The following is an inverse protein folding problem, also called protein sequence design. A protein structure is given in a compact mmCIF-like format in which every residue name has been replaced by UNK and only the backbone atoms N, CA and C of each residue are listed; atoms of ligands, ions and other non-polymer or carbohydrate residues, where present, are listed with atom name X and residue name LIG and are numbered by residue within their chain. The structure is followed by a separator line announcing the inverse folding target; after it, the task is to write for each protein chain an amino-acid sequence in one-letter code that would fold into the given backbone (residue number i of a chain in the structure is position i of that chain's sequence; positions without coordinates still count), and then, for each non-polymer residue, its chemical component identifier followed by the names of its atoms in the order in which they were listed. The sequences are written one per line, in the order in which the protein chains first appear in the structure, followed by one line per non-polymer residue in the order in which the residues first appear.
data_IF_716814446237
#
_entry.id   IF_716814446237
#
_cell.length_a   1.000
_cell.length_b   1.000
_cell.length_c   1.000
_cell.angle_alpha   90.00
_cell.angle_beta   90.00
_cell.angle_gamma   90.00
#
_symmetry.space_group_name_H-M   'P 1'
#
loop_
_entity.id
_entity.type
_entity.pdbx_description
1 polymer ?
#
# COMPACT_ATOMS: atom_id res chain seq x y z
N UNK A 1 -4.31 7.74 -5.94
CA UNK A 1 -6.08 8.28 -6.13
C UNK A 1 -6.21 7.87 -4.60
N UNK A 2 -6.66 8.97 -4.17
CA UNK A 2 -6.87 9.32 -2.54
C UNK A 2 -6.30 10.74 -2.31
N UNK A 3 -6.85 10.49 -1.01
CA UNK A 3 -6.03 11.65 0.43
C UNK A 3 -4.64 11.97 -0.18
N UNK A 4 -3.98 13.41 -0.04
CA UNK A 4 -2.96 13.93 -0.05
C UNK A 4 -2.63 14.23 1.23
N UNK A 5 -1.31 14.52 2.16
CA UNK A 5 -1.32 15.49 3.08
C UNK A 5 0.19 15.86 2.70
N UNK A 6 0.27 16.90 3.31
CA UNK A 6 1.98 17.36 3.53
C UNK A 6 2.17 18.08 4.82
N UNK A 7 2.13 17.49 5.93
CA UNK A 7 3.71 16.45 5.95
C UNK A 7 2.46 14.63 5.66
N UNK A 8 3.14 13.93 5.24
CA UNK A 8 2.71 12.57 5.57
C UNK A 8 1.65 11.81 6.56
N UNK A 9 0.43 12.31 6.83
CA UNK A 9 -0.52 12.14 7.58
C UNK A 9 -0.83 10.43 7.15
N UNK A 10 -1.55 10.01 8.63
CA UNK A 10 -2.21 8.62 8.40
C UNK A 10 -3.74 8.84 7.61
N UNK A 11 -4.06 7.89 6.80
CA UNK A 11 -4.63 7.91 5.60
C UNK A 11 -4.54 8.81 4.38
N UNK A 12 -3.17 10.08 4.39
CA UNK A 12 -2.85 9.93 2.91
C UNK A 12 -2.15 9.03 2.11
N UNK A 13 -1.54 9.07 1.29
CA UNK A 13 -1.44 8.15 -0.14
C UNK A 13 -0.12 8.06 -0.10
N UNK A 14 0.68 9.55 0.53
CA UNK A 14 2.19 9.56 1.32
C UNK A 14 2.65 8.73 2.41
N UNK A 15 1.78 8.51 3.52
CA UNK A 15 1.50 7.89 4.47
C UNK A 15 1.63 6.54 4.04
N UNK A 16 0.43 5.84 3.13
CA UNK A 16 0.40 4.49 2.85
C UNK A 16 1.63 4.01 1.97
N UNK A 17 1.95 4.51 1.09
CA UNK A 17 3.47 4.30 0.16
C UNK A 17 4.75 4.45 1.39
N UNK A 18 4.97 5.67 2.15
CA UNK A 18 6.17 5.21 3.03
C UNK A 18 5.84 4.15 3.98
N UNK A 19 5.21 4.31 4.50
CA UNK A 19 5.03 2.82 5.50
C UNK A 19 5.40 1.47 4.68
N UNK A 20 4.59 1.52 3.10
CA UNK A 20 4.67 0.08 2.56
C UNK A 20 6.45 0.00 2.39
N UNK A 21 7.02 1.01 2.05
CA UNK A 21 8.78 0.92 1.38
C UNK A 21 8.97 0.42 2.92
N UNK A 22 8.90 1.26 4.22
CA UNK A 22 9.78 0.60 4.71
C UNK A 22 9.43 -0.51 5.55
N UNK A 23 8.48 -1.04 5.58
CA UNK A 23 7.79 -2.85 5.47
C UNK A 23 9.19 -3.42 4.51
N UNK A 24 8.87 -3.07 3.24
CA UNK A 24 9.70 -3.64 2.29
C UNK A 24 11.41 -3.91 2.36
N UNK A 25 11.54 -2.44 2.61
CA UNK A 25 13.03 -2.29 3.00
C UNK A 25 13.84 -3.32 4.30
N UNK A 26 12.98 -2.98 5.20
CA UNK A 26 13.38 -3.84 6.75
C UNK A 26 13.35 -5.54 6.49
N UNK A 27 12.53 -6.00 5.55
CA UNK A 27 12.15 -7.40 5.24
C UNK A 27 13.37 -7.76 4.35
N UNK A 28 13.55 -6.97 2.89
CA UNK A 28 14.55 -6.94 2.24
C UNK A 28 16.31 -7.50 2.80
N UNK A 29 16.16 -7.09 4.21
CA UNK A 29 17.71 -7.60 4.64
C UNK A 29 17.30 -8.55 5.85
N UNK A 30 16.40 -9.11 5.89
CA UNK A 30 15.93 -10.63 6.86
C UNK A 30 15.71 -11.67 5.63
N UNK A 31 16.80 -12.42 5.95
CA UNK A 31 17.43 -13.57 4.85
C UNK A 31 16.02 -14.79 4.86
N UNK A 32 15.78 -14.59 6.35
CA UNK A 32 14.84 -15.68 6.65
C UNK A 32 13.12 -15.03 6.20
N UNK A 33 12.92 -14.29 5.60
CA UNK A 33 11.75 -13.54 5.00
C UNK A 33 11.52 -13.84 3.38
N UNK A 34 11.01 -15.25 3.11
CA UNK A 34 10.80 -15.50 1.71
C UNK A 34 9.42 -14.94 0.55
N UNK A 35 8.87 -13.88 1.46
CA UNK A 35 8.05 -12.76 0.66
C UNK A 35 6.89 -12.22 1.75
N UNK A 36 6.40 -11.38 0.80
CA UNK A 36 5.57 -9.86 1.75
C UNK A 36 3.82 -10.38 0.50
N UNK A 37 3.32 -10.22 1.79
CA UNK A 37 1.37 -9.83 0.99
C UNK A 37 0.84 -8.87 1.09
N UNK A 38 0.87 -7.82 0.54
CA UNK A 38 -0.15 -6.80 1.18
C UNK A 38 -1.34 -6.84 1.16
N UNK A 39 -1.42 -6.31 2.37
CA UNK A 39 -3.30 -6.15 2.37
C UNK A 39 -3.91 -4.20 2.00
N UNK A 40 -4.56 -4.28 1.10
CA UNK A 40 -5.22 -5.76 0.37
C UNK A 40 -4.88 -5.04 -1.32
N UNK A 41 -5.03 -5.67 -2.64
CA UNK A 41 -5.14 -5.22 -3.73
C UNK A 41 -6.53 -3.57 -3.72
N UNK A 42 -7.41 -4.01 -3.48
CA UNK A 42 -8.33 -2.59 -3.64
C UNK A 42 -9.22 -2.30 -2.58
N UNK A 43 -9.71 -1.14 -2.61
CA UNK A 43 -10.95 -0.71 -1.66
C UNK A 43 -11.59 -1.67 -2.00
N UNK A 44 -12.81 -2.19 -0.19
CA UNK A 44 -13.38 -2.85 -0.47
C UNK A 44 -14.46 -2.61 0.47
N UNK A 45 -15.67 -3.30 0.44
CA UNK A 45 -17.01 -2.71 1.49
C UNK A 45 -16.59 -3.63 2.54
N UNK A 46 -16.80 -2.82 3.92
CA UNK A 46 -16.63 -3.05 4.91
C UNK A 46 -18.02 -2.77 6.04
N UNK A 47 -18.20 -3.40 6.97
CA UNK A 47 -19.38 -3.14 7.88
C UNK A 47 -18.81 -1.61 8.67
N UNK A 48 -20.01 -0.81 8.14
CA UNK A 48 -20.20 0.68 8.92
C UNK A 48 -19.51 0.75 9.89
N UNK A 49 -18.45 1.93 10.46
CA UNK A 49 -18.18 1.79 11.70
C UNK A 49 -17.12 2.90 11.78
N UNK A 50 -16.97 3.73 12.88
CA UNK A 50 -16.32 5.43 13.17
C UNK A 50 -14.72 5.18 12.37
N UNK A 51 -14.37 4.02 11.97
CA UNK A 51 -12.90 3.32 11.66
C UNK A 51 -13.25 3.23 10.35
N UNK A 52 -14.08 3.50 9.79
CA UNK A 52 -14.31 2.85 8.08
C UNK A 52 -15.33 3.70 7.36
N UNK A 53 -14.54 5.00 6.86
CA UNK A 53 -15.32 6.04 6.26
C UNK A 53 -16.27 5.83 5.45
N UNK A 54 -17.76 5.81 5.29
CA UNK A 54 -18.57 5.42 4.39
C UNK A 54 -18.53 3.79 4.77
N UNK A 55 -18.33 3.06 5.54
CA UNK A 55 -18.28 1.75 5.40
C UNK A 55 -17.46 0.98 4.60
N UNK A 56 -15.72 1.47 4.42
CA UNK A 56 -15.28 0.88 3.41
C UNK A 56 -13.66 1.04 3.99
N UNK A 57 -12.90 -0.19 3.66
CA UNK A 57 -11.69 -0.66 4.05
C UNK A 57 -11.08 0.37 3.00
N UNK A 58 -10.15 1.36 3.03
CA UNK A 58 -9.31 2.48 2.55
C UNK A 58 -7.95 1.89 2.20
N UNK A 59 -7.77 0.47 2.97
CA UNK A 59 -6.23 -0.13 2.71
C UNK A 59 -5.68 -0.51 1.18
N UNK A 60 -6.58 -0.67 0.65
CA UNK A 60 -6.46 -1.34 -0.95
C UNK A 60 -5.18 -0.29 -1.39
N UNK A 61 -4.68 -0.87 -1.84
CA UNK A 61 -3.17 0.02 -3.05
C UNK A 61 -3.56 0.25 -4.45
N UNK A 62 -4.91 -0.28 -4.98
CA UNK A 62 -5.66 0.55 -5.64
C UNK A 62 -7.05 1.08 -5.00
N UNK A 63 -8.09 2.02 -5.63
CA UNK A 63 -8.99 2.73 -5.32
C UNK A 63 -10.19 1.14 -5.58
N UNK A 64 -11.32 1.35 -4.84
CA UNK A 64 -12.29 0.57 -5.51
C UNK A 64 -12.72 0.66 -6.85
N UNK A 65 -12.23 1.44 -7.53
CA UNK A 65 -12.57 1.78 -8.93
C UNK A 65 -11.41 0.96 -10.17
N UNK A 66 -10.30 0.48 -9.44
CA UNK A 66 -8.98 0.09 -10.13
C UNK A 66 -8.23 1.30 -10.06
N UNK A 67 -8.35 2.50 -9.92
CA UNK A 67 -7.18 3.70 -9.89
C UNK A 67 -5.83 3.50 -9.04
N UNK A 68 -4.72 3.42 -9.55
CA UNK A 68 -3.40 3.31 -8.63
C UNK A 68 -3.42 4.52 -7.29
N UNK A 69 -2.99 3.97 -6.49
CA UNK A 69 -2.75 4.61 -5.22
C UNK A 69 -1.05 5.05 -5.53
N UNK A 70 -0.33 5.97 -4.49
CA UNK A 70 1.54 5.89 -4.91
C UNK A 70 1.98 4.46 -4.27
N UNK A 71 1.33 3.92 -2.97
CA UNK A 71 1.80 2.48 -3.00
C UNK A 71 1.39 1.53 -4.19
N UNK A 72 0.52 1.52 -5.28
CA UNK A 72 1.19 0.94 -6.21
C UNK A 72 2.56 0.55 -6.94
N UNK A 73 2.91 2.35 -7.12
CA UNK A 73 4.27 2.57 -7.62
C UNK A 73 5.14 1.99 -6.58
N UNK A 74 4.84 2.25 -5.37
CA UNK A 74 6.13 1.65 -4.55
C UNK A 74 6.26 -0.11 -4.93
N UNK A 75 5.10 -1.01 -4.98
CA UNK A 75 5.53 -1.80 -5.42
C UNK A 75 5.41 -2.73 -6.55
N UNK A 76 5.07 -1.98 -7.69
CA UNK A 76 5.69 -2.30 -8.80
C UNK A 76 7.21 -1.76 -8.68
N UNK A 77 8.12 -1.00 -8.46
CA UNK A 77 9.42 -0.67 -8.03
C UNK A 77 9.90 -1.95 -7.66
N UNK A 78 9.65 -2.42 -6.35
CA UNK A 78 10.44 -3.40 -5.62
C UNK A 78 10.31 -4.36 -6.65
N UNK A 79 8.91 -5.17 -7.61
CA UNK A 79 8.89 -6.04 -7.87
C UNK A 79 9.10 -6.01 -9.13
N UNK A 80 9.53 -4.53 -10.03
CA UNK A 80 10.46 -4.51 -10.91
C UNK A 80 11.77 -4.76 -10.87
N UNK A 81 12.35 -4.50 -9.95
CA UNK A 81 13.97 -4.63 -9.34
C UNK A 81 14.40 -6.15 -9.45
N UNK A 82 13.68 -6.89 -9.24
CA UNK A 82 13.65 -8.25 -8.84
C UNK A 82 14.16 -8.96 -10.35
N UNK A 83 13.34 -8.43 -11.12
CA UNK A 83 12.96 -8.97 -12.48
C UNK A 83 14.76 -8.61 -13.62
N UNK A 84 15.53 -8.38 -12.37
CA UNK A 84 16.65 -7.23 -13.40
C UNK A 84 17.99 -8.11 -13.66
N UNK A 85 17.68 -9.26 -12.36
CA UNK A 85 18.66 -10.28 -12.45
C UNK A 85 18.35 -12.14 -12.49
N UNK A 86 18.47 -11.85 -14.05
CA UNK A 86 18.29 -13.12 -14.91
C UNK A 86 20.05 -13.33 -16.12
#
# INVERSE_FOLDING_TARGET
AGMHGHPALMWSEEYQAALIRGYLEVAARKEYVAGMQVWNFADFAAVQSPMRVGGTNLKGVFTRARQPKMAAHVLREFWGAGRTTS
#
